data_IF_307153655633
#
_entry.id   IF_307153655633
#
_cell.length_a   1.000
_cell.length_b   1.000
_cell.length_c   1.000
_cell.angle_alpha   90.00
_cell.angle_beta   90.00
_cell.angle_gamma   90.00
#
_symmetry.space_group_name_H-M   'P 1'
#
loop_
_entity.id
_entity.type
_entity.pdbx_description
1 polymer ?
#
# COMPACT_ATOMS: atom_id res chain seq x y z
N UNK A 1 40.89 -11.50 1.46
CA UNK A 1 39.09 -10.83 1.26
C UNK A 1 39.02 -10.42 2.84
N UNK A 2 39.21 -10.99 3.89
CA UNK A 2 38.31 -10.70 5.15
C UNK A 2 38.52 -8.86 6.01
N UNK A 3 40.10 -9.42 5.23
CA UNK A 3 40.73 -7.28 5.87
C UNK A 3 39.87 -6.39 4.60
N UNK A 4 39.58 -6.86 3.80
CA UNK A 4 38.74 -5.99 2.92
C UNK A 4 37.53 -5.62 2.68
N UNK A 5 36.63 -6.86 3.47
CA UNK A 5 35.42 -6.15 4.24
C UNK A 5 35.00 -5.19 5.64
N UNK A 6 36.61 -5.25 6.05
CA UNK A 6 36.59 -4.51 7.19
C UNK A 6 36.19 -2.87 7.08
N UNK A 7 36.45 -2.55 5.70
CA UNK A 7 36.03 -1.32 5.47
C UNK A 7 34.37 -1.01 5.41
N UNK A 8 33.87 -0.66 6.56
CA UNK A 8 32.39 -0.27 6.86
C UNK A 8 32.19 0.73 6.52
N UNK A 9 31.44 1.06 5.43
CA UNK A 9 31.08 2.89 5.23
C UNK A 9 30.09 3.07 6.24
N UNK A 10 29.40 2.52 6.68
CA UNK A 10 27.68 2.90 7.60
C UNK A 10 27.88 2.35 8.76
N UNK A 11 27.45 2.75 9.92
CA UNK A 11 27.91 1.82 11.30
C UNK A 11 26.29 2.16 11.74
N UNK A 12 25.99 0.93 11.66
CA UNK A 12 24.63 0.69 11.98
C UNK A 12 23.80 0.59 13.16
N UNK A 13 24.79 0.27 14.43
CA UNK A 13 25.08 0.18 15.35
C UNK A 13 24.43 1.35 16.26
N UNK A 14 25.24 2.47 15.37
CA UNK A 14 24.64 3.64 16.06
C UNK A 14 23.38 4.52 15.58
N UNK A 15 22.63 3.64 14.55
CA UNK A 15 21.26 4.59 13.55
C UNK A 15 20.28 3.74 14.14
N UNK A 16 20.35 2.86 14.97
CA UNK A 16 18.96 2.25 15.03
C UNK A 16 18.02 2.99 15.88
N UNK A 17 18.50 3.59 17.52
CA UNK A 17 17.91 4.50 17.63
C UNK A 17 16.98 5.62 17.41
N UNK A 18 17.81 5.81 16.00
CA UNK A 18 17.66 7.26 15.58
C UNK A 18 16.15 6.76 14.46
N UNK A 19 16.42 6.03 14.08
CA UNK A 19 15.87 5.00 12.97
C UNK A 19 14.32 4.50 13.41
N UNK A 20 14.55 3.69 14.53
CA UNK A 20 13.16 3.19 15.27
C UNK A 20 12.29 4.61 15.79
N UNK A 21 13.07 6.02 16.42
CA UNK A 21 12.60 7.01 16.45
C UNK A 21 11.56 7.80 14.93
N UNK A 22 12.25 7.77 13.94
CA UNK A 22 11.77 7.98 12.66
C UNK A 22 10.80 7.63 12.42
N UNK A 23 10.78 6.02 12.48
CA UNK A 23 9.87 5.26 12.46
C UNK A 23 8.15 5.51 13.31
N UNK A 24 8.45 5.94 14.93
CA UNK A 24 7.80 6.10 15.54
C UNK A 24 6.76 7.74 15.30
N UNK A 25 8.43 8.53 14.37
CA UNK A 25 7.67 9.92 14.37
C UNK A 25 6.51 9.62 13.17
N UNK A 26 7.08 8.68 11.80
CA UNK A 26 6.29 8.49 10.99
C UNK A 26 4.77 8.04 11.27
N UNK A 27 4.72 7.08 12.32
CA UNK A 27 3.80 6.24 13.06
C UNK A 27 2.47 7.55 13.53
N UNK A 28 2.99 8.03 14.29
CA UNK A 28 2.12 9.17 15.30
C UNK A 28 1.30 10.81 14.07
N UNK A 29 2.35 10.78 13.32
CA UNK A 29 2.58 11.65 12.30
C UNK A 29 1.10 11.49 11.06
N UNK A 30 1.19 9.74 10.71
CA UNK A 30 0.36 9.12 9.87
C UNK A 30 -1.49 8.95 11.39
N UNK A 31 -1.07 8.66 12.07
CA UNK A 31 -2.47 8.92 13.06
C UNK A 31 -2.77 9.77 13.39
N UNK A 32 -1.98 11.06 13.28
CA UNK A 32 -2.82 13.19 13.72
C UNK A 32 -3.10 12.43 12.09
N UNK A 33 -2.77 12.30 11.11
CA UNK A 33 -3.26 13.10 9.71
C UNK A 33 -5.17 12.47 9.34
N UNK A 34 -5.10 11.01 9.82
CA UNK A 34 -6.13 10.75 10.17
C UNK A 34 -7.41 11.46 10.64
N UNK A 35 -6.91 12.70 11.56
CA UNK A 35 -8.00 13.25 12.27
C UNK A 35 -8.09 14.83 11.74
N UNK A 36 -7.38 14.94 11.08
CA UNK A 36 -7.09 16.20 9.95
C UNK A 36 -8.41 16.42 8.96
N UNK A 37 -9.33 17.80 9.34
CA UNK A 37 -10.81 17.60 8.14
C UNK A 37 -9.81 17.57 6.92
N UNK A 38 -10.46 16.72 5.83
CA UNK A 38 -10.49 16.68 4.76
C UNK A 38 -9.12 15.67 4.24
N UNK A 39 -8.53 14.84 5.54
CA UNK A 39 -8.20 13.87 5.23
C UNK A 39 -8.30 12.41 6.16
N UNK A 40 -8.65 11.58 5.72
CA UNK A 40 -9.61 10.57 6.34
C UNK A 40 -9.08 9.18 5.55
N UNK A 41 -9.82 8.20 6.01
CA UNK A 41 -9.66 6.96 5.42
C UNK A 41 -11.18 7.21 4.60
N UNK A 42 -10.87 6.88 3.70
CA UNK A 42 -11.93 6.09 2.26
C UNK A 42 -11.59 5.20 1.80
N UNK A 43 -13.10 4.55 2.56
CA UNK A 43 -13.58 3.26 1.71
C UNK A 43 -14.32 3.08 0.47
N UNK A 44 -13.93 1.93 -0.37
CA UNK A 44 -14.74 1.51 -1.81
C UNK A 44 -15.83 0.52 -1.33
N UNK A 45 -16.64 0.78 -2.14
CA UNK A 45 -17.83 -0.25 -1.91
C UNK A 45 -17.57 -1.46 -1.74
N UNK A 46 -16.65 -1.67 -2.15
CA UNK A 46 -16.11 -3.43 -1.62
C UNK A 46 -16.20 -3.93 -0.16
N UNK A 47 -15.55 -2.47 0.89
CA UNK A 47 -15.39 -2.43 1.81
C UNK A 47 -16.87 -1.83 2.93
N UNK A 48 -17.28 -0.93 2.39
CA UNK A 48 -18.43 -0.04 3.11
C UNK A 48 -19.82 0.12 2.58
N UNK A 49 -20.01 -1.14 1.83
CA UNK A 49 -21.15 -1.48 0.64
C UNK A 49 -21.37 0.06 0.04
N UNK A 50 -22.07 0.40 -1.27
CA UNK A 50 -22.82 0.87 -1.74
C UNK A 50 -23.32 1.14 -3.31
N UNK A 51 -22.85 2.24 -3.72
CA UNK A 51 -22.87 1.97 -5.28
C UNK A 51 -22.06 2.99 -5.84
N UNK A 52 -21.80 2.19 -7.19
CA UNK A 52 -20.84 3.31 -7.53
C UNK A 52 -21.53 2.96 -9.13
N UNK A 53 -21.58 4.12 -9.83
CA UNK A 53 -22.14 4.48 -11.13
C UNK A 53 -21.01 5.47 -11.81
N UNK A 54 -20.56 4.77 -13.02
CA UNK A 54 -19.80 5.10 -14.01
C UNK A 54 -20.50 5.81 -15.24
N UNK A 55 -20.39 6.92 -15.36
CA UNK A 55 -20.87 7.89 -17.04
C UNK A 55 -19.94 7.56 -18.21
N UNK A 56 -20.23 7.27 -18.90
CA UNK A 56 -19.11 8.31 -20.16
C UNK A 56 -19.61 9.56 -21.00
N UNK A 57 -18.52 10.37 -21.35
CA UNK A 57 -18.87 11.78 -21.53
C UNK A 57 -17.89 12.26 -22.90
N UNK A 58 -18.28 13.08 -23.62
CA UNK A 58 -17.46 14.09 -24.79
C UNK A 58 -17.08 15.01 -24.22
N UNK A 59 -16.23 15.54 -24.76
CA UNK A 59 -15.99 16.85 -24.46
C UNK A 59 -15.36 17.08 -23.05
N UNK A 60 -15.34 18.60 -22.69
CA UNK A 60 -14.73 18.61 -21.09
C UNK A 60 -15.90 19.04 -19.99
N UNK A 61 -16.05 18.25 -19.41
CA UNK A 61 -17.21 18.59 -18.18
C UNK A 61 -16.14 18.89 -16.60
N UNK A 62 -16.40 20.01 -15.58
CA UNK A 62 -16.00 20.62 -14.97
C UNK A 62 -16.11 19.82 -13.81
N UNK A 63 -15.14 18.84 -12.72
CA UNK A 63 -15.80 18.23 -11.07
C UNK A 63 -16.65 19.01 -10.01
N UNK A 64 -16.25 20.45 -10.41
CA UNK A 64 -17.77 20.84 -9.67
C UNK A 64 -18.97 20.87 -10.03
N UNK A 65 -18.90 20.74 -11.30
CA UNK A 65 -20.46 20.85 -11.97
C UNK A 65 -20.90 19.62 -11.61
N UNK A 66 -20.03 18.63 -12.11
CA UNK A 66 -21.05 17.18 -11.17
C UNK A 66 -21.03 17.16 -10.06
N UNK A 67 -20.10 17.33 -9.09
CA UNK A 67 -20.84 17.64 -7.55
C UNK A 67 -21.69 18.44 -7.30
N UNK A 68 -21.87 19.56 -8.01
CA UNK A 68 -22.98 20.43 -7.74
C UNK A 68 -24.00 19.24 -8.12
N UNK A 69 -24.27 18.71 -9.47
CA UNK A 69 -25.31 17.81 -9.94
C UNK A 69 -25.58 16.94 -8.91
N UNK A 70 -24.94 16.47 -8.37
CA UNK A 70 -25.12 15.03 -7.81
C UNK A 70 -25.15 15.30 -6.11
N UNK A 71 -25.31 16.77 -5.72
CA UNK A 71 -25.98 16.81 -4.53
C UNK A 71 -26.71 17.38 -4.38
N UNK A 72 -27.71 17.91 -5.35
CA UNK A 72 -29.05 17.97 -6.02
C UNK A 72 -30.06 16.95 -6.26
N UNK A 73 -29.36 15.65 -6.40
CA UNK A 73 -29.82 14.75 -6.35
C UNK A 73 -30.00 13.61 -5.36
N UNK A 74 -28.53 13.90 -4.62
CA UNK A 74 -28.58 13.18 -3.64
C UNK A 74 -27.71 13.84 -2.48
N UNK A 75 -29.02 13.24 -1.51
CA UNK A 75 -28.68 13.88 0.17
C UNK A 75 -27.57 12.72 0.59
N UNK A 76 -26.55 12.20 0.10
CA UNK A 76 -25.39 11.98 0.29
C UNK A 76 -23.93 12.14 0.65
N UNK A 77 -22.84 11.27 1.57
CA UNK A 77 -21.43 11.59 1.05
C UNK A 77 -21.36 10.57 -0.08
N UNK A 78 -20.50 11.17 -1.29
CA UNK A 78 -20.17 10.76 -2.17
C UNK A 78 -18.36 11.12 -2.49
N UNK A 79 -17.82 10.53 -3.98
CA UNK A 79 -16.80 10.67 -4.38
C UNK A 79 -17.16 10.43 -5.96
N UNK A 80 -16.03 11.86 -6.80
CA UNK A 80 -16.45 11.64 -7.92
C UNK A 80 -14.77 11.36 -8.54
N UNK A 81 -14.48 10.38 -9.26
CA UNK A 81 -12.89 10.01 -10.05
C UNK A 81 -13.36 10.18 -11.68
N UNK A 82 -12.66 10.36 -12.29
CA UNK A 82 -12.25 11.27 -13.85
C UNK A 82 -11.26 9.72 -14.29
N UNK A 83 -11.50 9.35 -14.93
CA UNK A 83 -10.74 7.66 -15.75
C UNK A 83 -10.58 8.41 -17.16
N UNK A 84 -9.90 8.00 -18.46
CA UNK A 84 -9.67 7.98 -19.49
C UNK A 84 -9.33 6.78 -19.92
N UNK A 85 -9.71 6.20 -20.99
CA UNK A 85 -9.76 4.93 -22.01
C UNK A 85 -8.71 4.75 -22.59
N UNK A 86 -7.14 4.01 -21.76
CA UNK A 86 -6.40 3.90 -23.10
C UNK A 86 -6.57 3.63 -24.56
N UNK A 87 -7.47 3.02 -24.63
CA UNK A 87 -7.45 2.49 -26.05
C UNK A 87 -9.05 2.83 -26.86
N UNK A 88 -9.39 4.30 -26.46
CA UNK A 88 -9.56 5.46 -27.19
C UNK A 88 -9.93 6.05 -26.17
N UNK A 89 -10.42 7.63 -27.26
CA UNK A 89 -10.85 8.63 -26.52
C UNK A 89 -12.37 8.79 -25.80
N UNK A 90 -12.38 7.53 -24.74
CA UNK A 90 -13.94 7.13 -23.90
C UNK A 90 -13.19 8.21 -22.70
N UNK A 91 -13.71 9.30 -22.41
CA UNK A 91 -13.85 9.74 -21.14
C UNK A 91 -14.55 9.45 -20.04
N UNK A 92 -14.35 9.15 -18.94
CA UNK A 92 -15.69 8.36 -17.83
C UNK A 92 -15.61 9.21 -16.40
N UNK A 93 -16.39 9.38 -15.64
CA UNK A 93 -16.40 9.59 -14.57
C UNK A 93 -16.72 8.75 -13.58
N UNK A 94 -16.52 8.71 -12.62
CA UNK A 94 -17.65 7.66 -12.08
C UNK A 94 -17.52 8.32 -10.16
N UNK A 95 -18.82 8.02 -10.05
CA UNK A 95 -19.97 8.43 -8.70
C UNK A 95 -19.56 7.28 -7.45
N UNK A 96 -19.05 7.70 -6.54
CA UNK A 96 -19.20 6.43 -5.82
C UNK A 96 -20.11 6.97 -4.22
N UNK A 97 -20.93 6.27 -4.01
CA UNK A 97 -21.75 5.99 -2.94
C UNK A 97 -21.56 5.13 -1.98
N UNK A 98 -20.59 5.46 -0.46
CA UNK A 98 -20.25 4.48 -0.11
C UNK A 98 -21.24 4.57 1.36
N UNK A 99 -21.88 3.13 1.71
CA UNK A 99 -22.88 3.70 3.06
C UNK A 99 -23.67 2.18 2.64
N UNK A 100 -24.55 1.88 4.01
CA UNK A 100 -25.44 1.02 4.21
C UNK A 100 -26.96 0.67 2.85
N UNK A 101 -26.72 2.01 2.67
CA UNK A 101 -28.40 2.14 1.60
C UNK A 101 -27.49 2.17 -0.20
N UNK A 102 -27.61 0.91 -0.75
CA UNK A 102 -27.45 1.36 -2.35
C UNK A 102 -28.49 2.24 -2.63
N UNK A 103 -28.50 3.15 -4.02
CA UNK A 103 -29.04 3.79 -4.87
C UNK A 103 -30.35 3.07 -5.27
N UNK A 104 -31.11 3.95 -5.28
CA UNK A 104 -32.26 3.04 -5.85
C UNK A 104 -32.49 2.97 -7.40
N UNK A 105 -33.41 2.31 -8.14
CA UNK A 105 -32.75 2.16 -9.29
C UNK A 105 -33.50 3.65 -9.71
N UNK A 106 -34.65 4.06 -9.37
CA UNK A 106 -35.22 5.51 -9.86
C UNK A 106 -34.44 6.69 -8.82
N UNK A 107 -33.62 6.40 -7.88
CA UNK A 107 -32.63 7.75 -8.32
C UNK A 107 -31.41 7.56 -9.31
N UNK A 108 -30.77 6.80 -9.57
CA UNK A 108 -30.15 6.33 -10.52
C UNK A 108 -30.87 6.90 -12.00
N UNK A 109 -31.59 6.35 -12.12
CA UNK A 109 -32.54 7.28 -13.30
C UNK A 109 -32.52 8.95 -12.78
N UNK A 110 -33.13 9.45 -12.15
CA UNK A 110 -33.33 10.58 -11.82
C UNK A 110 -31.84 11.50 -11.81
N UNK A 111 -30.87 10.85 -11.28
CA UNK A 111 -29.34 11.22 -11.43
C UNK A 111 -28.82 11.31 -13.03
N UNK A 112 -28.98 10.09 -13.72
CA UNK A 112 -28.83 10.26 -14.95
C UNK A 112 -29.51 11.80 -16.01
N UNK A 113 -30.64 11.37 -16.00
CA UNK A 113 -31.86 12.49 -16.15
C UNK A 113 -31.20 14.17 -15.99
N UNK A 114 -30.74 14.22 -14.36
CA UNK A 114 -30.26 15.52 -14.40
C UNK A 114 -29.11 16.02 -14.65
N UNK A 115 -27.62 14.88 -14.99
CA UNK A 115 -26.92 14.59 -15.31
C UNK A 115 -26.81 15.12 -17.52
N UNK A 116 -27.63 14.42 -17.74
CA UNK A 116 -27.63 14.51 -19.40
C UNK A 116 -28.91 15.73 -19.34
N UNK A 117 -29.44 16.00 -18.59
CA UNK A 117 -29.94 17.68 -18.52
C UNK A 117 -28.86 18.96 -18.69
N UNK A 118 -27.63 19.01 -17.60
CA UNK A 118 -27.32 20.32 -17.33
C UNK A 118 -26.08 20.23 -18.17
N UNK A 119 -25.41 18.82 -19.21
CA UNK A 119 -24.53 18.53 -19.59
C UNK A 119 -25.15 18.33 -21.07
N UNK A 120 -25.93 18.80 -22.06
CA UNK A 120 -26.82 18.72 -22.96
C UNK A 120 -25.68 18.35 -24.05
N UNK A 121 -24.78 19.19 -24.05
CA UNK A 121 -23.39 19.39 -25.13
C UNK A 121 -22.76 18.39 -25.09
N UNK A 122 -22.57 17.54 -23.80
CA UNK A 122 -21.32 16.49 -23.57
C UNK A 122 -21.70 14.85 -23.54
N UNK A 123 -22.82 14.46 -24.25
CA UNK A 123 -23.43 13.24 -24.55
C UNK A 123 -23.11 12.36 -23.77
N UNK A 124 -24.00 12.47 -22.19
CA UNK A 124 -23.30 11.53 -21.04
C UNK A 124 -24.19 10.58 -21.40
N UNK A 125 -23.73 8.98 -21.12
CA UNK A 125 -24.48 7.91 -21.14
C UNK A 125 -23.63 7.41 -19.84
N UNK A 126 -24.86 6.47 -19.68
CA UNK A 126 -24.52 5.53 -18.82
C UNK A 126 -23.46 3.76 -18.96
N UNK A 127 -22.18 4.11 -18.52
CA UNK A 127 -20.94 3.22 -18.95
C UNK A 127 -21.40 2.17 -17.77
N UNK A 128 -21.56 2.05 -16.28
CA UNK A 128 -21.81 1.23 -15.90
C UNK A 128 -22.36 1.36 -14.53
N UNK A 129 -23.00 0.15 -13.93
CA UNK A 129 -23.77 0.81 -12.46
C UNK A 129 -23.32 -0.52 -11.45
N UNK A 130 -22.35 -0.46 -10.31
CA UNK A 130 -22.16 -1.87 -9.61
C UNK A 130 -22.93 -1.48 -7.96
N UNK A 131 -23.30 -2.26 -7.33
CA UNK A 131 -24.40 -1.92 -6.46
C UNK A 131 -23.50 -3.35 -5.10
N UNK A 132 -22.95 -2.89 -4.17
CA UNK A 132 -22.18 -4.20 -3.42
C UNK A 132 -23.45 -3.95 -2.00
N UNK A 133 -23.81 -5.14 -1.31
CA UNK A 133 -24.63 -4.89 0.03
C UNK A 133 -23.80 -4.51 0.76
N UNK A 134 -23.95 -4.13 2.16
CA UNK A 134 -23.45 -4.53 3.50
C UNK A 134 -22.81 -5.40 3.86
N UNK A 135 -23.94 -6.47 3.46
CA UNK A 135 -23.27 -8.01 4.06
C UNK A 135 -22.40 -8.29 3.12
N UNK A 136 -22.21 -8.05 2.10
CA UNK A 136 -21.28 -8.85 0.93
C UNK A 136 -19.78 -8.16 1.18
N UNK A 137 -19.80 -6.83 1.74
CA UNK A 137 -18.85 -5.80 1.66
C UNK A 137 -18.21 -6.17 3.04
N UNK A 138 -18.90 -6.90 4.27
CA UNK A 138 -18.72 -7.02 5.56
C UNK A 138 -17.72 -8.57 5.12
N UNK A 139 -18.55 -9.89 4.74
CA UNK A 139 -17.70 -10.96 4.09
C UNK A 139 -16.64 -10.29 3.34
N UNK A 140 -16.58 -9.74 2.59
CA UNK A 140 -15.06 -9.43 1.87
C UNK A 140 -14.21 -8.85 2.95
N UNK A 141 -14.68 -7.83 3.45
CA UNK A 141 -13.36 -7.34 4.58
C UNK A 141 -12.84 -8.21 5.52
N UNK A 142 -13.93 -9.17 6.31
CA UNK A 142 -13.50 -10.46 7.01
C UNK A 142 -12.22 -10.98 6.07
N UNK A 143 -12.56 -11.94 5.04
CA UNK A 143 -11.88 -12.57 4.38
C UNK A 143 -10.98 -11.59 3.55
N UNK A 144 -10.14 -10.73 3.82
CA UNK A 144 -9.24 -10.21 3.40
C UNK A 144 -8.33 -9.63 4.61
N UNK A 145 -8.93 -9.36 5.96
CA UNK A 145 -8.36 -9.67 7.16
C UNK A 145 -7.90 -10.96 7.24
N UNK A 146 -8.54 -12.12 7.00
CA UNK A 146 -7.73 -13.31 7.81
C UNK A 146 -7.06 -13.38 6.43
N UNK A 147 -7.11 -13.71 5.40
CA UNK A 147 -5.89 -13.73 4.34
C UNK A 147 -4.84 -12.88 4.50
N UNK A 148 -5.00 -11.88 5.20
CA UNK A 148 -3.42 -11.39 5.55
C UNK A 148 -3.22 -11.88 6.70
N UNK A 149 -3.58 -12.36 7.69
CA UNK A 149 -3.22 -12.72 9.33
C UNK A 149 -2.56 -13.94 8.81
N UNK A 150 -3.62 -15.10 7.73
CA UNK A 150 -2.98 -16.52 7.21
C UNK A 150 -1.79 -16.22 6.56
N UNK A 151 -1.35 -14.83 5.93
CA UNK A 151 0.01 -14.79 5.14
C UNK A 151 0.73 -14.64 6.04
N UNK A 152 0.71 -13.70 7.41
CA UNK A 152 1.83 -13.42 8.56
C UNK A 152 1.87 -14.75 8.97
N UNK A 153 1.01 -15.65 9.44
CA UNK A 153 1.45 -16.56 9.65
C UNK A 153 2.24 -17.35 9.01
N UNK A 154 2.21 -18.03 8.12
CA UNK A 154 2.72 -18.61 7.01
C UNK A 154 4.42 -17.75 6.86
N UNK A 155 4.12 -16.36 7.22
CA UNK A 155 5.94 -15.81 7.02
C UNK A 155 6.38 -16.11 8.67
N UNK A 156 5.80 -16.07 9.54
CA UNK A 156 6.34 -16.61 11.32
C UNK A 156 6.83 -17.85 11.21
N UNK A 157 6.17 -18.86 10.84
CA UNK A 157 6.24 -20.26 10.89
C UNK A 157 7.90 -20.54 9.66
N UNK A 158 7.46 -19.76 8.46
CA UNK A 158 8.77 -20.07 7.38
C UNK A 158 9.69 -19.53 8.34
N UNK A 159 9.95 -18.07 8.26
CA UNK A 159 11.18 -17.76 8.86
C UNK A 159 11.47 -18.32 10.41
N UNK A 160 10.51 -18.79 11.30
CA UNK A 160 10.93 -19.41 12.47
C UNK A 160 11.55 -20.50 12.20
N UNK A 161 11.26 -21.27 11.18
CA UNK A 161 12.03 -23.10 10.74
C UNK A 161 13.39 -22.64 10.62
N UNK A 162 13.17 -21.55 9.52
CA UNK A 162 14.45 -21.67 8.11
C UNK A 162 15.17 -21.25 9.02
N UNK A 163 15.51 -20.46 9.91
CA UNK A 163 16.43 -19.23 10.89
C UNK A 163 16.58 -19.52 12.11
N UNK A 164 16.38 -21.03 12.80
CA UNK A 164 16.31 -21.50 14.11
C UNK A 164 17.72 -21.49 14.72
N UNK A 165 18.51 -21.61 13.88
CA UNK A 165 20.45 -21.20 14.36
C UNK A 165 20.71 -19.90 14.59
N UNK A 166 19.65 -18.90 14.15
CA UNK A 166 20.16 -17.25 14.63
C UNK A 166 18.84 -16.61 15.49
N UNK A 167 18.62 -17.77 16.41
CA UNK A 167 17.29 -16.96 17.10
C UNK A 167 15.88 -17.05 16.77
N UNK A 168 15.87 -18.16 15.76
CA UNK A 168 14.05 -18.18 15.23
C UNK A 168 13.04 -17.62 15.49
N UNK A 169 12.84 -17.67 16.11
CA UNK A 169 11.33 -17.18 16.92
C UNK A 169 11.68 -15.48 16.86
N UNK A 170 12.76 -15.17 17.63
CA UNK A 170 13.54 -13.60 18.06
C UNK A 170 13.43 -13.23 16.07
N UNK A 171 14.01 -13.57 15.68
CA UNK A 171 14.01 -13.13 14.25
C UNK A 171 12.70 -13.53 13.31
N UNK A 172 11.86 -14.04 13.98
CA UNK A 172 10.52 -14.18 13.30
C UNK A 172 9.61 -13.19 13.59
N UNK A 173 9.31 -12.60 14.65
CA UNK A 173 9.15 -11.66 15.54
C UNK A 173 9.57 -10.37 15.06
N UNK A 174 10.36 -10.11 14.83
CA UNK A 174 11.29 -8.76 14.46
C UNK A 174 11.16 -8.87 12.88
N UNK A 175 11.04 -9.61 12.19
CA UNK A 175 10.79 -9.58 10.51
C UNK A 175 9.17 -9.18 10.42
N UNK A 176 8.29 -9.98 11.22
CA UNK A 176 6.69 -9.13 11.19
C UNK A 176 6.35 -8.15 12.09
N UNK A 177 7.77 -7.44 12.89
CA UNK A 177 7.22 -5.96 13.38
C UNK A 177 7.95 -5.19 11.87
N UNK A 178 8.53 -5.43 11.43
CA UNK A 178 8.84 -4.67 10.14
C UNK A 178 7.72 -4.69 8.80
N UNK A 179 7.38 -5.91 8.95
CA UNK A 179 6.03 -6.11 7.87
C UNK A 179 5.45 -5.29 8.18
N UNK A 180 4.52 -5.15 9.36
CA UNK A 180 3.39 -4.30 10.06
C UNK A 180 3.98 -3.11 9.99
N UNK A 181 5.13 -2.29 10.15
CA UNK A 181 5.30 -1.41 9.89
C UNK A 181 4.96 -0.56 8.27
N UNK A 182 5.60 -1.57 7.44
CA UNK A 182 5.48 -1.21 5.75
C UNK A 182 3.98 -1.48 5.76
N UNK A 183 3.20 -2.38 6.39
CA UNK A 183 1.80 -2.27 5.71
C UNK A 183 1.19 -0.94 6.16
N UNK A 184 1.63 -0.48 7.66
CA UNK A 184 1.03 0.83 8.01
C UNK A 184 1.81 2.29 6.82
N UNK A 185 2.58 2.20 6.45
CA UNK A 185 3.51 2.70 5.52
C UNK A 185 2.48 3.03 4.58
N UNK A 186 1.79 1.82 3.89
CA UNK A 186 0.90 1.83 2.59
C UNK A 186 -0.34 2.32 2.85
N UNK A 187 -0.51 2.07 4.28
CA UNK A 187 -2.08 2.69 4.79
C UNK A 187 -2.03 4.44 4.87
N UNK A 188 -1.02 4.83 5.34
CA UNK A 188 -1.03 6.16 5.64
C UNK A 188 -0.90 6.95 4.45
N UNK A 189 -0.13 6.34 3.38
CA UNK A 189 -0.16 6.54 2.03
C UNK A 189 -1.29 7.06 1.15
N UNK A 190 -2.28 5.85 1.54
CA UNK A 190 -3.31 5.77 1.25
C UNK A 190 -4.37 6.88 1.44
N UNK A 191 -4.21 7.66 2.89
CA UNK A 191 -4.46 8.63 3.46
C UNK A 191 -3.95 9.32 3.04
N UNK A 192 -2.67 9.92 3.02
CA UNK A 192 -2.03 11.00 2.49
C UNK A 192 -2.19 11.68 1.14
N UNK A 193 -2.78 10.56 0.27
CA UNK A 193 -2.98 11.19 -1.41
C UNK A 193 -4.11 10.52 -1.41
N UNK A 194 -5.02 10.56 -0.52
CA UNK A 194 -6.77 10.76 -0.50
C UNK A 194 -7.11 9.34 -1.18
N UNK A 195 -6.48 8.47 -1.40
CA UNK A 195 -6.77 7.01 -2.09
C UNK A 195 -7.78 6.16 -1.45
N UNK A 196 -8.50 5.53 -2.37
CA UNK A 196 -9.57 4.84 -1.36
C UNK A 196 -8.77 3.29 -1.39
N UNK A 197 -9.52 2.97 -0.64
CA UNK A 197 -9.09 1.59 0.27
C UNK A 197 -9.75 0.51 -0.86
N UNK A 198 -9.43 -0.13 -1.21
CA UNK A 198 -10.23 -0.79 -2.45
C UNK A 198 -9.80 -2.26 -2.64
N UNK A 199 -9.99 -3.36 -3.31
CA UNK A 199 -9.49 -4.53 -3.54
C UNK A 199 -8.06 -4.75 -3.63
N UNK A 200 -7.60 -3.67 -4.44
CA UNK A 200 -6.45 -3.52 -5.16
C UNK A 200 -5.54 -2.99 -3.54
N UNK A 201 -5.19 -2.07 -2.98
CA UNK A 201 -4.94 -2.37 -1.68
C UNK A 201 -4.54 -3.44 -0.84
N UNK A 202 -5.96 -4.26 -0.84
CA UNK A 202 -5.23 -5.85 -0.27
C UNK A 202 -4.39 -6.34 -1.20
N UNK A 203 -4.08 -6.32 -2.31
CA UNK A 203 -2.96 -6.81 -3.52
C UNK A 203 -1.70 -6.24 -3.27
N UNK A 204 -1.92 -4.95 -2.48
CA UNK A 204 -0.83 -4.35 -2.05
C UNK A 204 -0.20 -5.13 -0.80
N UNK A 205 -0.89 -5.00 0.14
CA UNK A 205 -0.60 -5.41 0.87
C UNK A 205 0.18 -6.73 1.14
N UNK A 206 -0.79 -7.54 0.68
CA UNK A 206 -0.04 -9.25 0.10
C UNK A 206 1.20 -8.99 -0.49
N UNK A 207 1.41 -8.24 -1.89
CA UNK A 207 3.10 -8.00 -2.54
C UNK A 207 3.51 -7.60 -1.60
N UNK A 208 3.80 -6.19 -0.86
CA UNK A 208 4.52 -6.01 -0.04
C UNK A 208 4.84 -6.80 1.40
N UNK A 209 4.41 -7.78 1.90
CA UNK A 209 4.59 -8.79 3.05
C UNK A 209 5.31 -10.05 1.80
N UNK A 210 5.46 -10.41 0.90
CA UNK A 210 6.14 -10.98 -0.04
C UNK A 210 7.54 -10.12 -0.07
N UNK A 211 7.43 -9.12 -1.13
CA UNK A 211 8.63 -8.29 -0.98
C UNK A 211 9.60 -8.17 -0.36
N UNK A 212 8.88 -7.47 1.28
CA UNK A 212 9.74 -6.97 1.81
C UNK A 212 10.09 -8.32 3.09
N UNK A 213 9.67 -9.36 2.58
CA UNK A 213 10.29 -10.40 3.52
C UNK A 213 11.36 -10.97 2.71
N UNK A 214 11.10 -11.12 1.55
CA UNK A 214 12.33 -11.52 0.28
C UNK A 214 13.71 -10.64 0.72
N UNK A 215 14.18 -9.42 0.84
CA UNK A 215 14.53 -8.25 1.10
C UNK A 215 15.58 -9.07 2.76
N UNK A 216 14.92 -8.96 3.79
CA UNK A 216 14.77 -9.65 5.00
C UNK A 216 15.63 -10.82 5.09
N UNK A 217 15.19 -12.21 4.43
CA UNK A 217 15.74 -13.47 4.17
C UNK A 217 17.03 -13.29 3.71
N UNK A 218 17.32 -12.55 2.30
CA UNK A 218 18.43 -12.51 1.83
C UNK A 218 20.00 -11.65 2.88
N UNK A 219 19.25 -10.79 3.72
CA UNK A 219 19.89 -10.39 4.99
C UNK A 219 20.36 -11.35 5.99
N UNK A 220 19.30 -12.28 6.57
CA UNK A 220 19.34 -13.59 7.37
C UNK A 220 20.26 -14.39 6.65
N UNK A 221 20.15 -14.82 5.66
CA UNK A 221 20.94 -15.89 5.35
C UNK A 221 22.15 -15.62 4.96
N UNK A 222 22.95 -13.88 4.81
CA UNK A 222 24.25 -13.50 4.97
C UNK A 222 24.55 -13.74 6.32
N UNK A 223 24.02 -13.38 7.29
CA UNK A 223 24.25 -13.27 9.00
C UNK A 223 24.69 -14.99 9.08
N UNK A 224 23.58 -15.97 8.67
CA UNK A 224 24.28 -17.29 8.62
C UNK A 224 25.51 -17.73 8.63
N UNK A 225 25.73 -17.06 7.05
CA UNK A 225 26.94 -17.44 6.30
C UNK A 225 28.08 -16.43 6.88
N UNK A 226 28.02 -15.43 7.32
CA UNK A 226 29.13 -14.71 8.13
C UNK A 226 29.53 -14.97 9.30
N UNK A 227 28.58 -15.85 10.33
CA UNK A 227 28.57 -16.53 11.36
C UNK A 227 29.37 -17.52 11.10
N UNK A 228 29.60 -18.53 10.40
CA UNK A 228 30.37 -19.66 10.12
C UNK A 228 31.17 -19.10 9.70
N UNK A 229 31.94 -18.05 8.76
CA UNK A 229 33.09 -17.09 8.30
C UNK A 229 34.27 -16.66 9.41
N UNK A 230 33.53 -16.07 10.72
CA UNK A 230 33.61 -15.39 11.61
C UNK A 230 33.29 -16.21 13.16
N UNK A 231 33.72 -16.85 13.24
CA UNK A 231 33.49 -17.93 14.96
C UNK A 231 33.91 -17.04 15.38
N UNK A 232 34.89 -16.15 15.73
CA UNK A 232 35.19 -15.38 17.19
C UNK A 232 34.55 -14.34 16.97
N UNK A 233 34.39 -13.90 15.87
CA UNK A 233 33.38 -12.15 16.16
C UNK A 233 32.25 -11.99 17.02
N UNK A 234 32.02 -11.05 17.67
CA UNK A 234 31.07 -10.96 18.08
C UNK A 234 29.55 -10.62 17.15
N UNK A 235 28.62 -11.26 17.46
CA UNK A 235 27.63 -11.17 16.85
C UNK A 235 26.83 -9.96 16.25
N UNK A 236 27.15 -8.85 16.63
CA UNK A 236 27.11 -7.44 16.44
C UNK A 236 27.73 -7.10 15.37
N UNK A 237 29.04 -7.18 14.83
CA UNK A 237 29.95 -7.20 14.24
C UNK A 237 29.31 -8.13 13.01
N UNK A 238 29.21 -9.64 13.22
CA UNK A 238 28.90 -10.47 12.06
C UNK A 238 27.54 -10.06 11.09
N UNK A 239 26.40 -9.50 11.78
CA UNK A 239 25.34 -8.44 11.02
C UNK A 239 25.85 -7.36 10.81
N UNK A 240 26.59 -6.48 11.17
CA UNK A 240 27.16 -4.84 10.75
C UNK A 240 27.80 -5.48 9.40
N UNK A 241 28.62 -6.71 8.79
CA UNK A 241 29.20 -7.01 8.00
C UNK A 241 28.35 -7.23 6.99
N UNK A 242 27.28 -8.03 7.09
CA UNK A 242 25.92 -9.16 6.72
C UNK A 242 24.98 -7.99 5.94
N UNK A 243 24.68 -6.89 6.80
CA UNK A 243 24.16 -5.91 6.08
C UNK A 243 24.87 -5.03 5.21
N UNK A 244 26.11 -4.90 5.26
CA UNK A 244 26.74 -4.07 4.02
C UNK A 244 26.77 -4.60 2.98
N UNK A 245 27.39 -5.94 3.22
CA UNK A 245 27.65 -6.78 2.07
C UNK A 245 26.32 -7.04 1.55
N UNK A 246 25.17 -7.25 1.90
CA UNK A 246 23.98 -7.64 1.29
C UNK A 246 23.59 -5.81 0.64
N UNK A 247 23.49 -5.07 1.13
CA UNK A 247 22.78 -3.58 0.97
C UNK A 247 23.43 -3.13 -0.17
N UNK A 248 24.17 -3.50 -1.41
CA UNK A 248 24.22 -3.17 -2.50
C UNK A 248 23.02 -3.90 -3.21
N UNK A 249 22.79 -5.38 -3.31
CA UNK A 249 22.10 -6.10 -3.88
C UNK A 249 20.81 -6.01 -3.67
N UNK A 250 20.43 -5.71 -2.38
CA UNK A 250 18.49 -4.97 -2.01
C UNK A 250 18.39 -3.47 -2.77
N UNK A 251 19.61 -2.54 -2.40
CA UNK A 251 19.31 -1.48 -3.28
C UNK A 251 19.07 -1.57 -4.38
N UNK A 252 19.80 -2.23 -5.13
CA UNK A 252 19.77 -2.53 -6.19
C UNK A 252 18.17 -3.13 -6.65
N UNK A 253 17.68 -4.13 -6.21
CA UNK A 253 16.60 -4.49 -6.27
C UNK A 253 15.38 -3.76 -6.01
N UNK A 254 15.36 -3.36 -5.22
CA UNK A 254 14.18 -2.27 -4.70
C UNK A 254 14.11 -0.82 -5.36
N UNK A 255 15.22 -0.55 -6.41
CA UNK A 255 15.49 0.61 -7.03
C UNK A 255 14.68 -0.05 -8.48
N UNK A 256 15.31 -0.96 -8.69
CA UNK A 256 14.74 -1.50 -10.37
C UNK A 256 12.73 -1.77 -9.83
N UNK A 257 12.59 -2.41 -8.75
CA UNK A 257 11.21 -2.59 -8.61
C UNK A 257 10.22 -1.32 -8.52
N UNK A 258 11.00 -0.26 -7.57
CA UNK A 258 10.56 1.16 -7.21
C UNK A 258 10.06 1.82 -8.88
N UNK A 259 11.40 1.58 -9.68
CA UNK A 259 11.15 2.50 -11.15
C UNK A 259 10.37 1.76 -11.92
N UNK A 260 9.92 0.71 -11.75
CA UNK A 260 8.98 -0.08 -12.19
C UNK A 260 7.54 0.07 -11.85
N UNK A 261 7.64 0.35 -10.63
CA UNK A 261 6.25 0.72 -9.94
C UNK A 261 5.90 1.98 -10.63
N UNK A 262 6.96 3.00 -10.51
CA UNK A 262 6.60 4.81 -10.51
C UNK A 262 6.45 4.61 -12.19
N UNK A 263 6.56 3.96 -13.18
CA UNK A 263 5.88 3.70 -14.53
C UNK A 263 5.03 3.82 -14.95
N UNK A 264 4.07 2.65 -13.87
CA UNK A 264 2.76 2.36 -13.69
C UNK A 264 2.11 3.64 -12.98
N UNK A 265 2.84 4.15 -11.75
CA UNK A 265 2.47 5.93 -11.08
C UNK A 265 2.16 6.80 -12.43
N UNK A 266 3.18 7.12 -13.18
CA UNK A 266 3.20 8.16 -14.10
C UNK A 266 2.25 7.70 -15.39
N UNK A 267 1.91 6.55 -15.44
CA UNK A 267 0.61 6.10 -17.18
C UNK A 267 -0.93 6.18 -16.09
N UNK A 268 -0.61 6.12 -14.88
CA UNK A 268 -1.74 6.39 -14.20
C UNK A 268 -2.14 7.49 -14.06
N UNK A 269 -1.32 8.96 -14.05
CA UNK A 269 -1.45 10.49 -13.61
C UNK A 269 -1.60 10.63 -15.07
N UNK A 270 -1.17 10.25 -15.84
CA UNK A 270 -0.97 11.05 -17.20
C UNK A 270 -2.19 10.27 -18.23
N UNK A 271 -2.94 8.92 -17.54
CA UNK A 271 -4.27 8.71 -18.14
C UNK A 271 -5.71 8.90 -17.75
N UNK A 272 -5.16 9.17 -16.42
CA UNK A 272 -6.19 9.29 -15.28
C UNK A 272 -6.82 7.98 -14.78
N UNK A 273 -6.02 7.06 -14.65
CA UNK A 273 -6.49 5.23 -13.99
C UNK A 273 -6.43 5.31 -12.64
N UNK A 274 -7.79 5.63 -12.64
CA UNK A 274 -7.75 5.39 -10.67
C UNK A 274 -7.58 4.22 -10.20
N UNK A 275 -7.93 3.08 -10.66
CA UNK A 275 -7.82 1.84 -10.32
C UNK A 275 -6.04 1.39 -10.36
N UNK A 276 -5.48 1.85 -11.38
CA UNK A 276 -4.28 1.83 -11.00
C UNK A 276 -3.14 2.84 -10.00
N UNK A 277 -3.67 3.43 -10.02
CA UNK A 277 -2.91 4.53 -8.97
C UNK A 277 -3.60 3.93 -7.92
N UNK A 278 -4.25 3.51 -7.02
CA UNK A 278 -4.96 2.81 -6.03
C UNK A 278 -3.97 1.95 -5.83
N UNK A 279 -3.25 1.11 -6.90
CA UNK A 279 -2.35 0.02 -6.81
C UNK A 279 -0.89 0.56 -6.45
N UNK A 280 -0.63 1.24 -7.34
CA UNK A 280 1.03 1.58 -7.56
C UNK A 280 1.11 2.27 -6.67
N UNK A 281 0.46 3.74 -6.34
CA UNK A 281 1.43 4.29 -5.28
C UNK A 281 1.46 3.83 -3.73
N UNK A 282 0.59 3.28 -2.97
CA UNK A 282 0.89 2.62 -1.77
C UNK A 282 2.08 1.51 -2.27
N UNK A 283 2.23 0.91 -3.12
CA UNK A 283 3.05 0.05 -3.61
C UNK A 283 4.88 0.71 -3.73
N UNK A 284 4.56 1.72 -4.46
CA UNK A 284 5.68 2.48 -4.51
C UNK A 284 6.35 2.69 -2.70
N UNK A 285 5.71 3.49 -2.37
CA UNK A 285 5.69 3.80 -1.10
C UNK A 285 6.16 2.39 -0.11
N UNK A 286 5.12 1.16 -0.34
CA UNK A 286 5.60 0.12 0.61
C UNK A 286 7.28 -0.66 0.31
N UNK A 287 7.45 -0.47 -1.18
CA UNK A 287 8.84 -1.09 -1.19
C UNK A 287 9.88 -0.22 -1.27
N UNK A 288 9.78 1.13 -0.72
CA UNK A 288 10.80 2.25 0.01
C UNK A 288 10.68 1.92 1.28
N UNK A 289 9.66 1.71 2.23
CA UNK A 289 9.70 1.09 3.39
C UNK A 289 10.30 -0.37 3.86
N UNK A 290 10.30 -0.89 2.99
CA UNK A 290 10.48 -1.92 2.71
C UNK A 290 12.10 -2.23 3.01
N UNK A 291 12.26 -1.73 1.73
CA UNK A 291 13.71 -1.28 1.72
C UNK A 291 15.04 -1.07 2.93
N UNK A 292 14.16 0.05 3.71
CA UNK A 292 14.92 0.24 4.63
C UNK A 292 14.42 -0.52 6.10
N UNK A 293 13.30 -1.22 6.33
CA UNK A 293 12.89 -1.91 7.41
C UNK A 293 13.90 -3.17 7.35
N UNK A 294 13.96 -3.89 6.00
CA UNK A 294 14.47 -4.65 6.28
C UNK A 294 16.24 -5.10 7.36
N UNK A 295 17.15 -3.93 6.67
CA UNK A 295 17.73 -3.99 7.07
C UNK A 295 17.96 -3.55 8.91
N UNK A 296 17.08 -3.18 8.92
CA UNK A 296 17.00 -2.21 10.60
C UNK A 296 16.27 -3.59 11.37
N UNK A 297 15.44 -4.33 10.99
CA UNK A 297 14.52 -5.59 11.55
C UNK A 297 15.68 -6.57 12.38
N UNK A 298 16.21 -6.93 11.64
CA UNK A 298 17.34 -7.84 11.99
C UNK A 298 18.40 -7.17 12.90
N UNK A 299 18.54 -6.02 13.08
CA UNK A 299 19.15 -5.66 14.33
C UNK A 299 18.91 -5.76 15.74
N UNK A 300 17.43 -4.97 15.07
CA UNK A 300 16.48 -5.01 16.61
C UNK A 300 17.02 -6.79 16.80
N UNK A 301 16.77 -7.80 16.32
CA UNK A 301 16.56 -9.15 16.70
C UNK A 301 17.46 -9.64 17.66
N UNK A 302 19.16 -9.15 17.10
CA UNK A 302 20.36 -9.28 17.45
C UNK A 302 20.45 -8.71 18.89
N UNK A 303 20.26 -7.05 19.11
CA UNK A 303 20.15 -6.24 20.24
C UNK A 303 19.38 -6.73 21.60
N UNK A 304 18.67 -8.03 21.09
CA UNK A 304 18.16 -8.22 22.04
C UNK A 304 17.79 -10.04 22.51
N UNK A 305 19.34 -10.40 21.56
CA UNK A 305 20.10 -11.66 22.03
C UNK A 305 21.09 -11.35 23.57
#
# INVERSE_FOLDING_TARGET
EVRKMRNIKIDFNKSLKKVLLAYAVIFLAGIAFIFIPGFGVKLDINFGGGTKIAYSYTGDVKDADIEDTVKGVLDKSFTVSKSTSLAGDTKTFEIALVGKNSVSAEKQEELTKALTEKFSDNTIELYNSNSVSPTVAGSFFTKSIVAVLITALFVIIYVGIRFRRIGGISAAVTALCALVFDVFITFFTCVFFKLQLDSNYIAVVLTILGYSLNDTIVVYDRVRENERLMPDSEISDVVNVSINTSLKRNAITSLTTFVAVMTIVAVSELFGLSTLRTFAVPMAFGIVSGAVSSGEGIKSTISSM
#
